data_IF_580723724653
#
_entry.id   IF_580723724653
#
_cell.length_a   1.000
_cell.length_b   1.000
_cell.length_c   1.000
_cell.angle_alpha   90.00
_cell.angle_beta   90.00
_cell.angle_gamma   90.00
#
_symmetry.space_group_name_H-M   'P 1'
#
loop_
_entity.id
_entity.type
_entity.pdbx_description
1 polymer ?
#
# COMPACT_ATOMS: atom_id res chain seq x y z
N UNK A 1 -15.69 -18.48 7.16
CA UNK A 1 -14.53 -17.95 7.25
C UNK A 1 -14.27 -16.95 6.39
N UNK A 2 -13.54 -16.01 7.02
CA UNK A 2 -13.70 -14.65 7.16
C UNK A 2 -12.72 -14.56 5.25
N UNK A 3 -13.48 -13.56 4.61
CA UNK A 3 -12.41 -13.10 2.92
C UNK A 3 -10.65 -13.64 3.08
N UNK A 4 -10.33 -12.33 4.70
CA UNK A 4 -8.96 -12.75 3.92
C UNK A 4 -8.32 -13.84 4.79
N UNK A 5 -8.84 -15.10 5.35
CA UNK A 5 -8.38 -16.24 5.70
C UNK A 5 -7.89 -16.80 4.14
N UNK A 6 -8.93 -16.96 3.66
CA UNK A 6 -9.46 -17.56 2.54
C UNK A 6 -8.17 -16.91 1.27
N UNK A 7 -8.04 -15.31 0.90
CA UNK A 7 -7.06 -15.19 0.33
C UNK A 7 -5.61 -15.44 1.11
N UNK A 8 -5.05 -15.27 1.77
CA UNK A 8 -3.67 -15.56 2.64
C UNK A 8 -3.70 -17.16 2.02
N UNK A 9 -4.57 -18.25 2.58
CA UNK A 9 -4.39 -19.49 2.30
C UNK A 9 -4.15 -19.74 0.77
N UNK A 10 -5.08 -19.36 0.10
CA UNK A 10 -4.54 -19.02 -1.96
C UNK A 10 -3.22 -18.72 -2.03
N UNK A 11 -2.72 -17.94 -1.18
CA UNK A 11 -1.23 -17.06 -1.62
C UNK A 11 -0.13 -17.96 -1.16
N UNK A 12 -0.36 -18.95 -0.16
CA UNK A 12 0.36 -19.94 0.01
C UNK A 12 0.44 -21.52 -0.21
N UNK A 13 -0.99 -21.76 -0.58
CA UNK A 13 -1.14 -22.67 -1.64
C UNK A 13 -0.48 -22.64 -2.99
N UNK A 14 -0.65 -21.47 -3.79
CA UNK A 14 0.22 -21.11 -4.55
C UNK A 14 1.88 -20.73 -4.31
N UNK A 15 2.67 -21.95 -3.31
CA UNK A 15 3.74 -21.81 -3.19
C UNK A 15 4.12 -20.34 -3.18
N UNK A 16 3.73 -19.32 -2.72
CA UNK A 16 4.23 -17.94 -2.46
C UNK A 16 4.10 -17.58 -1.44
N UNK A 17 5.46 -16.52 -0.97
CA UNK A 17 5.43 -16.21 0.71
C UNK A 17 4.91 -14.55 0.80
N UNK A 18 4.68 -13.92 -0.48
CA UNK A 18 4.50 -12.41 -0.85
C UNK A 18 3.21 -12.48 -1.68
N UNK A 19 2.20 -11.24 -1.19
CA UNK A 19 0.97 -11.04 -1.86
C UNK A 19 1.44 -10.47 -3.08
N UNK A 20 0.93 -10.03 -3.90
CA UNK A 20 0.73 -8.77 -4.73
C UNK A 20 0.02 -7.79 -4.65
N UNK A 21 0.52 -6.57 -5.09
CA UNK A 21 -0.36 -5.56 -4.98
C UNK A 21 -1.55 -5.60 -5.05
N UNK A 22 -2.33 -5.99 -5.45
CA UNK A 22 -3.70 -6.18 -5.51
C UNK A 22 -4.22 -6.97 -4.78
N UNK A 23 -3.77 -8.37 -4.32
CA UNK A 23 -3.98 -8.93 -3.24
C UNK A 23 -3.92 -8.38 -1.77
N UNK A 24 -2.65 -7.61 -1.53
CA UNK A 24 -2.45 -6.96 -0.48
C UNK A 24 -3.20 -5.59 -0.22
N UNK A 25 -3.96 -4.92 -1.09
CA UNK A 25 -4.42 -3.64 -1.19
C UNK A 25 -5.88 -4.48 -0.41
N UNK A 26 -6.39 -5.64 -1.33
CA UNK A 26 -7.54 -6.28 -1.33
C UNK A 26 -7.83 -6.69 0.45
N UNK A 27 -6.80 -7.26 1.01
CA UNK A 27 -6.62 -7.85 2.62
C UNK A 27 -6.78 -6.38 3.38
N UNK A 28 -6.06 -5.24 2.99
CA UNK A 28 -5.73 -4.13 4.12
C UNK A 28 -7.39 -3.84 3.72
N UNK A 29 -7.62 -3.53 2.62
CA UNK A 29 -9.36 -2.50 2.44
C UNK A 29 -10.32 -3.74 3.52
N UNK A 30 -10.17 -5.05 3.11
CA UNK A 30 -10.71 -6.08 4.35
C UNK A 30 -10.98 -5.49 6.18
N UNK A 31 -9.86 -4.57 6.34
CA UNK A 31 -9.41 -3.94 7.78
C UNK A 31 -9.77 -2.63 7.62
N UNK A 32 -10.69 -2.16 7.15
CA UNK A 32 -11.18 -0.97 6.81
C UNK A 32 -10.05 0.39 6.93
N UNK A 33 -8.69 -0.09 6.01
CA UNK A 33 -7.66 0.62 5.81
C UNK A 33 -8.12 0.91 4.41
N UNK A 34 -8.04 1.95 4.01
CA UNK A 34 -8.83 3.15 3.31
C UNK A 34 -7.52 2.79 1.98
N UNK A 35 -7.54 1.66 0.68
CA UNK A 35 -6.42 1.91 -0.61
C UNK A 35 -6.56 2.76 -1.52
N UNK A 36 -5.82 2.89 -2.16
CA UNK A 36 -6.10 4.21 -3.37
C UNK A 36 -6.87 2.46 -4.56
N UNK A 37 -8.19 3.23 -5.21
CA UNK A 37 -9.16 2.58 -5.89
C UNK A 37 -8.33 2.07 -7.09
N UNK A 38 -8.13 0.33 -7.40
CA UNK A 38 -7.39 -0.35 -8.28
C UNK A 38 -7.87 -1.37 -8.45
N UNK A 39 -8.24 -1.73 -10.41
CA UNK A 39 -8.25 -2.61 -10.85
C UNK A 39 -7.18 -3.33 -11.29
N UNK A 40 -7.40 -4.67 -11.19
CA UNK A 40 -6.29 -5.84 -12.33
C UNK A 40 -6.89 -5.96 -13.66
N UNK A 41 -6.43 -5.92 -14.42
CA UNK A 41 -6.32 -5.54 -16.02
C UNK A 41 -5.62 -6.61 -16.63
N UNK A 42 -6.01 -7.51 -17.24
CA UNK A 42 -5.42 -8.82 -18.28
C UNK A 42 -5.47 -8.35 -19.86
N UNK A 43 -5.92 -7.19 -20.32
CA UNK A 43 -5.39 -6.65 -21.20
C UNK A 43 -6.23 -5.04 -21.40
N UNK A 44 -6.01 -4.35 -22.66
CA UNK A 44 -5.93 -2.68 -23.00
C UNK A 44 -7.24 -2.48 -22.48
N UNK A 45 -8.10 -3.69 -23.14
CA UNK A 45 -9.62 -3.02 -22.99
C UNK A 45 -10.27 -3.27 -21.28
N UNK A 46 -9.65 -4.06 -20.53
CA UNK A 46 -10.46 -3.84 -19.45
C UNK A 46 -9.65 -3.10 -18.86
N UNK A 47 -8.23 -2.76 -18.89
CA UNK A 47 -7.88 -1.07 -18.82
C UNK A 47 -8.34 0.26 -18.81
N UNK A 48 -8.94 0.36 -20.18
CA UNK A 48 -9.37 1.27 -20.69
C UNK A 48 -10.83 1.84 -19.96
N UNK A 49 -11.81 0.51 -19.64
CA UNK A 49 -13.18 -0.09 -19.17
C UNK A 49 -12.84 0.88 -17.37
N UNK A 50 -12.15 0.09 -16.80
CA UNK A 50 -11.46 0.71 -15.32
C UNK A 50 -10.83 2.13 -15.43
N UNK A 51 -10.47 2.76 -16.49
CA UNK A 51 -9.87 4.19 -16.09
C UNK A 51 -11.15 5.13 -16.51
N UNK A 52 -11.81 4.57 -17.12
CA UNK A 52 -13.25 5.65 -17.76
C UNK A 52 -14.59 5.44 -16.07
N UNK A 53 -14.53 3.86 -15.23
CA UNK A 53 -14.93 4.09 -14.13
C UNK A 53 -14.79 5.17 -13.35
N UNK A 54 -13.79 5.33 -13.29
CA UNK A 54 -12.62 5.54 -12.04
C UNK A 54 -12.01 7.14 -11.84
N UNK A 55 -12.23 7.29 -13.22
CA UNK A 55 -11.49 8.94 -13.78
C UNK A 55 -10.12 9.20 -13.84
N UNK A 56 -9.99 9.52 -14.93
CA UNK A 56 -8.23 10.27 -15.08
C UNK A 56 -8.25 11.64 -14.10
N UNK A 57 -6.73 11.53 -13.87
CA UNK A 57 -5.84 10.56 -13.97
C UNK A 57 -5.46 9.75 -13.70
N UNK A 58 -5.25 8.61 -13.79
CA UNK A 58 -4.76 7.03 -13.61
C UNK A 58 -3.03 6.74 -13.63
N UNK A 59 -2.89 5.90 -12.61
CA UNK A 59 -1.54 5.14 -12.93
C UNK A 59 -1.44 4.00 -13.32
N UNK A 60 -0.45 3.18 -13.89
CA UNK A 60 -0.55 1.71 -14.23
C UNK A 60 0.94 1.14 -14.23
N UNK A 61 0.42 0.00 -13.09
CA UNK A 61 1.72 -0.87 -12.52
C UNK A 61 1.73 -1.92 -12.81
N UNK A 62 2.52 -2.57 -13.86
CA UNK A 62 2.83 -4.06 -13.96
C UNK A 62 2.79 -5.09 -12.19
N UNK A 63 2.01 -6.39 -12.35
CA UNK A 63 1.67 -7.46 -11.78
C UNK A 63 2.63 -8.28 -11.96
N UNK A 64 3.70 -8.82 -11.59
CA UNK A 64 4.60 -10.04 -12.15
C UNK A 64 5.27 -9.80 -10.74
N UNK A 65 5.29 -11.58 -9.85
CA UNK A 65 6.38 -12.03 -8.70
C UNK A 65 7.88 -12.04 -9.11
N UNK A 66 7.59 -11.82 -10.64
CA UNK A 66 9.11 -11.81 -11.28
C UNK A 66 10.08 -10.56 -11.22
N UNK A 67 8.78 -9.93 -11.44
CA UNK A 67 9.52 -7.99 -11.23
C UNK A 67 9.08 -7.42 -10.07
N UNK A 68 9.74 -7.17 -8.44
CA UNK A 68 9.47 -6.59 -8.31
C UNK A 68 10.12 -5.07 -8.60
N UNK A 69 11.07 -4.73 -8.60
CA UNK A 69 11.78 -3.25 -8.78
C UNK A 69 10.98 -2.39 -10.22
N UNK A 70 9.73 -2.60 -10.40
CA UNK A 70 8.94 -2.14 -11.17
C UNK A 70 9.29 -1.05 -11.54
N UNK A 71 9.44 0.29 -10.86
CA UNK A 71 9.90 1.50 -11.69
C UNK A 71 10.97 1.25 -12.11
N UNK A 72 12.38 0.66 -11.55
CA UNK A 72 14.31 0.33 -12.51
C UNK A 72 13.71 -0.49 -13.73
N UNK A 73 12.50 -1.07 -14.00
CA UNK A 73 12.19 -1.93 -14.93
C UNK A 73 11.22 -0.91 -15.54
N UNK A 74 11.36 0.32 -15.86
CA UNK A 74 10.05 0.86 -16.39
C UNK A 74 8.58 0.41 -16.60
N UNK A 75 8.04 -0.58 -15.75
CA UNK A 75 6.86 -0.83 -15.72
C UNK A 75 5.74 0.26 -14.95
N UNK A 76 6.06 1.61 -14.48
CA UNK A 76 5.26 2.16 -13.88
C UNK A 76 5.52 3.12 -14.79
N UNK A 77 3.86 3.58 -15.06
CA UNK A 77 3.36 4.71 -15.65
C UNK A 77 2.21 5.92 -14.72
N UNK A 78 2.84 7.10 -14.41
CA UNK A 78 1.49 7.74 -13.62
C UNK A 78 1.33 8.94 -14.35
N UNK A 79 -0.09 9.69 -13.83
CA UNK A 79 -0.39 10.66 -14.71
C UNK A 79 -0.70 10.32 -16.07
N UNK A 80 -1.42 9.17 -16.13
CA UNK A 80 -2.03 8.99 -17.88
C UNK A 80 -3.13 9.78 -17.66
N UNK A 81 -3.45 10.64 -18.74
CA UNK A 81 -4.81 11.55 -18.93
C UNK A 81 -5.68 11.49 -19.33
N UNK A 82 -5.99 10.27 -20.39
CA UNK A 82 -6.56 10.32 -21.45
C UNK A 82 -6.34 8.41 -21.97
N UNK A 83 -7.74 8.10 -23.07
CA UNK A 83 -7.59 6.88 -23.26
C UNK A 83 -6.31 6.33 -24.52
N UNK A 84 -5.57 7.10 -25.08
CA UNK A 84 -4.72 7.37 -25.77
C UNK A 84 -3.13 7.32 -25.43
N UNK A 85 -3.12 8.14 -23.94
CA UNK A 85 -1.89 7.89 -23.10
C UNK A 85 -1.80 6.40 -22.20
N UNK A 86 -3.09 5.77 -22.31
CA UNK A 86 -3.57 4.44 -21.56
C UNK A 86 -3.09 3.35 -22.25
N UNK A 87 -3.67 3.41 -23.54
CA UNK A 87 -2.83 2.25 -24.43
C UNK A 87 -1.38 2.37 -24.47
N UNK A 88 -0.79 3.70 -24.79
CA UNK A 88 0.73 3.61 -25.24
C UNK A 88 1.08 3.28 -23.86
N UNK A 89 0.71 3.55 -22.83
CA UNK A 89 1.29 3.02 -21.24
C UNK A 89 0.98 1.73 -21.13
N UNK A 90 -0.04 1.48 -21.67
CA UNK A 90 -0.23 -0.25 -21.64
C UNK A 90 0.98 -1.57 -22.41
N UNK A 91 1.05 -0.54 -23.60
CA UNK A 91 1.88 -1.39 -24.39
C UNK A 91 3.58 -1.53 -23.66
N UNK A 92 3.52 -0.20 -23.89
CA UNK A 92 4.92 0.01 -23.15
C UNK A 92 5.11 -0.57 -21.83
N UNK A 93 4.51 -0.98 -21.00
CA UNK A 93 4.48 -1.62 -19.56
C UNK A 93 4.94 -2.95 -20.17
N UNK A 94 4.18 -3.80 -20.52
CA UNK A 94 4.50 -5.15 -21.43
C UNK A 94 5.56 -5.07 -21.66
N UNK A 95 5.54 -4.20 -22.77
CA UNK A 95 7.49 -4.13 -23.55
C UNK A 95 8.61 -4.27 -22.76
N UNK A 96 8.39 -3.40 -21.72
CA UNK A 96 9.02 -3.30 -20.67
C UNK A 96 9.78 -4.43 -19.89
N UNK A 97 8.27 -4.85 -19.43
CA UNK A 97 8.06 -6.28 -18.23
C UNK A 97 8.96 -7.35 -19.45
N UNK A 98 8.70 -7.35 -20.08
CA UNK A 98 9.40 -8.91 -21.15
C UNK A 98 10.83 -8.28 -21.72
N UNK A 99 11.37 -7.14 -21.99
CA UNK A 99 12.88 -6.90 -21.67
C UNK A 99 13.39 -6.73 -20.86
N UNK A 100 12.93 -7.11 -19.54
CA UNK A 100 13.54 -6.74 -18.36
C UNK A 100 13.76 -8.01 -17.97
N UNK A 101 12.50 -8.81 -17.98
CA UNK A 101 12.97 -10.48 -17.78
C UNK A 101 11.88 -11.05 -19.00
N UNK A 102 12.43 -11.80 -20.02
CA UNK A 102 11.83 -12.52 -21.12
C UNK A 102 10.82 -13.88 -20.72
N UNK A 103 11.00 -14.47 -19.25
CA UNK A 103 10.72 -15.31 -18.67
C UNK A 103 8.97 -15.19 -17.47
N UNK A 104 9.36 -14.09 -17.10
CA UNK A 104 8.37 -13.26 -16.15
C UNK A 104 7.02 -13.66 -16.60
N UNK A 105 6.82 -14.13 -15.22
CA UNK A 105 5.10 -14.82 -15.22
C UNK A 105 4.35 -12.89 -14.98
N UNK A 106 3.60 -12.48 -16.19
CA UNK A 106 2.54 -11.51 -15.84
C UNK A 106 1.31 -11.60 -15.80
N UNK A 107 0.44 -11.07 -14.72
CA UNK A 107 -0.47 -11.55 -14.10
C UNK A 107 -1.37 -10.62 -14.43
N UNK A 108 -0.69 -9.44 -15.05
CA UNK A 108 -1.76 -8.62 -15.49
C UNK A 108 -0.63 -7.14 -15.50
N UNK A 109 -1.83 -5.67 -15.38
CA UNK A 109 -1.79 -4.53 -15.12
C UNK A 109 -2.77 -3.79 -14.64
N UNK A 110 -2.04 -3.49 -12.90
CA UNK A 110 -3.20 -2.55 -12.05
C UNK A 110 -3.18 -1.24 -12.89
N UNK A 111 -4.41 -0.79 -12.95
CA UNK A 111 -5.30 0.71 -13.45
C UNK A 111 -5.50 0.85 -12.26
N UNK A 112 -4.49 2.23 -11.50
CA UNK A 112 -5.08 2.89 -10.35
C UNK A 112 -5.25 4.39 -9.78
N UNK A 113 -6.00 4.68 -9.08
CA UNK A 113 -6.78 6.32 -9.31
C UNK A 113 -5.09 6.63 -9.14
N UNK A 114 -5.16 8.09 -9.47
CA UNK A 114 -4.12 8.64 -8.88
C UNK A 114 -4.71 9.56 -7.60
N UNK A 115 -3.78 9.45 -6.62
CA UNK A 115 -4.29 10.20 -5.47
C UNK A 115 -3.40 11.85 -5.78
N UNK A 116 -3.85 13.26 -5.09
CA UNK A 116 -3.59 14.00 -5.24
C UNK A 116 -2.35 14.29 -4.00
N UNK A 117 -1.80 15.46 -4.05
CA UNK A 117 -0.48 15.43 -3.41
C UNK A 117 -0.94 15.54 -1.84
N UNK A 118 -0.24 15.21 -0.46
CA UNK A 118 -0.94 15.29 0.58
C UNK A 118 0.44 15.42 1.44
N UNK A 119 0.32 14.68 3.08
CA UNK A 119 0.71 14.71 4.19
C UNK A 119 1.12 12.83 3.65
N UNK A 120 2.39 12.69 3.77
CA UNK A 120 3.02 11.48 3.37
C UNK A 120 3.19 10.38 4.88
N UNK A 121 3.01 9.09 4.70
CA UNK A 121 3.27 9.07 6.36
C UNK A 121 3.24 7.33 5.71
N UNK A 122 4.18 7.02 7.18
CA UNK A 122 4.33 5.46 6.91
C UNK A 122 3.58 4.47 7.96
N UNK A 123 3.05 3.64 7.54
CA UNK A 123 2.89 2.35 8.80
C UNK A 123 3.38 1.39 7.85
N UNK A 124 4.03 0.59 9.35
CA UNK A 124 4.58 -0.79 9.10
C UNK A 124 4.16 -1.79 10.56
N UNK A 125 4.36 -2.98 9.75
CA UNK A 125 4.32 -4.20 10.96
C UNK A 125 5.46 -5.04 10.44
N UNK A 126 6.28 -5.69 11.21
CA UNK A 126 7.32 -6.55 11.07
C UNK A 126 7.33 -7.36 12.20
N UNK A 127 7.41 -8.88 12.15
CA UNK A 127 7.75 -9.72 13.01
C UNK A 127 9.36 -9.94 13.06
N UNK A 128 9.24 -10.05 14.05
CA UNK A 128 10.50 -9.94 15.04
C UNK A 128 10.47 -11.69 15.45
N UNK A 129 11.86 -12.05 15.48
CA UNK A 129 11.80 -13.75 16.01
C UNK A 129 11.66 -13.82 17.63
N UNK A 130 12.15 -12.61 18.21
CA UNK A 130 12.12 -12.41 19.81
C UNK A 130 10.88 -11.80 20.21
N UNK A 131 10.54 -10.71 20.29
CA UNK A 131 9.54 -10.25 20.11
C UNK A 131 8.34 -10.22 19.55
N UNK A 132 8.09 -11.08 18.70
CA UNK A 132 6.75 -11.07 17.42
C UNK A 132 6.48 -10.36 16.78
N UNK A 133 5.17 -9.34 16.32
CA UNK A 133 4.86 -8.26 15.77
C UNK A 133 5.22 -7.14 16.63
N UNK A 134 5.85 -6.35 15.81
CA UNK A 134 6.27 -4.48 15.92
C UNK A 134 5.60 -3.91 14.94
N UNK A 135 5.23 -2.97 15.41
CA UNK A 135 3.93 -2.14 14.77
C UNK A 135 4.95 -0.68 14.32
N UNK A 136 5.01 -0.18 13.32
CA UNK A 136 5.62 1.21 12.97
C UNK A 136 4.95 2.19 12.24
N UNK A 137 5.19 3.54 13.11
CA UNK A 137 4.53 4.58 12.27
C UNK A 137 5.48 5.59 12.27
N UNK A 138 5.35 6.53 11.17
CA UNK A 138 6.01 7.68 10.91
C UNK A 138 5.59 8.81 9.78
N UNK A 139 6.49 9.61 9.78
CA UNK A 139 6.38 10.42 8.17
C UNK A 139 6.89 9.26 6.88
N UNK A 140 6.67 9.67 5.70
CA UNK A 140 6.81 9.03 4.87
C UNK A 140 7.44 10.04 3.61
N UNK A 141 7.62 9.29 2.30
CA UNK A 141 8.40 10.15 1.22
C UNK A 141 10.14 10.21 1.59
N UNK A 142 10.79 10.66 0.25
CA UNK A 142 12.10 10.33 0.00
C UNK A 142 13.24 10.03 0.92
N UNK A 143 12.66 11.24 2.29
CA UNK A 143 13.78 11.28 3.43
C UNK A 143 13.49 10.77 4.38
N UNK A 144 12.21 9.54 4.51
CA UNK A 144 12.29 8.73 5.65
C UNK A 144 13.39 8.02 6.13
N UNK A 145 14.26 7.45 5.02
CA UNK A 145 15.94 6.48 5.73
C UNK A 145 16.19 7.08 5.79
N UNK A 146 16.72 8.75 5.68
CA UNK A 146 17.64 9.48 6.08
C UNK A 146 17.16 10.08 7.24
N UNK A 147 15.91 10.40 8.06
CA UNK A 147 15.51 11.58 8.57
C UNK A 147 15.18 10.38 9.70
N UNK A 148 14.78 9.35 10.00
CA UNK A 148 14.09 8.57 10.59
C UNK A 148 12.98 8.62 11.52
N UNK A 149 12.58 9.65 11.36
CA UNK A 149 11.31 10.32 12.44
C UNK A 149 9.97 8.87 11.99
N UNK A 150 10.50 8.19 13.39
CA UNK A 150 9.15 6.52 13.25
C UNK A 150 9.48 6.60 15.04
N UNK A 151 7.92 5.92 15.13
CA UNK A 151 7.96 5.54 16.77
C UNK A 151 7.70 3.92 16.43
N UNK A 152 8.01 3.16 17.24
CA UNK A 152 7.86 1.47 17.53
C UNK A 152 7.20 1.40 18.91
N UNK A 153 6.12 0.18 18.09
CA UNK A 153 5.31 -0.55 19.45
C UNK A 153 5.13 -2.38 19.10
N UNK A 154 5.27 -2.77 20.06
CA UNK A 154 4.62 -4.17 20.37
C UNK A 154 3.25 -4.49 20.35
N UNK A 155 2.86 -5.53 19.00
CA UNK A 155 1.70 -5.87 19.36
C UNK A 155 0.95 -6.82 20.19
N UNK A 156 0.20 -6.76 21.02
CA UNK A 156 -0.74 -5.87 20.57
C UNK A 156 -1.08 -4.33 21.32
N UNK A 157 -1.56 -3.38 20.35
CA UNK A 157 -1.32 -1.98 20.53
C UNK A 157 -2.97 -1.64 20.94
N UNK A 158 -2.80 -0.44 22.20
CA UNK A 158 -4.32 0.00 22.35
C UNK A 158 -4.15 1.35 21.84
N UNK A 159 -5.42 2.24 22.18
CA UNK A 159 -5.55 3.58 21.00
C UNK A 159 -4.84 4.44 21.59
N UNK A 160 -4.40 4.06 23.33
CA UNK A 160 -3.56 5.22 23.81
C UNK A 160 -1.79 4.90 23.31
N UNK A 161 -1.64 4.14 23.06
CA UNK A 161 -0.14 3.77 22.49
C UNK A 161 -0.21 4.46 21.29
N UNK A 162 -1.13 3.70 20.44
CA UNK A 162 -1.26 4.82 18.92
C UNK A 162 -1.02 5.93 18.80
N UNK A 163 -1.81 6.86 19.82
CA UNK A 163 -1.87 8.33 20.07
C UNK A 163 -0.36 8.45 20.31
N UNK A 164 0.38 7.81 21.62
CA UNK A 164 1.73 8.15 21.77
C UNK A 164 2.55 8.15 20.55
N UNK A 165 2.17 7.00 19.97
CA UNK A 165 3.41 6.97 18.79
C UNK A 165 3.27 8.20 17.63
N UNK A 166 2.02 8.43 17.83
CA UNK A 166 1.80 9.85 16.94
C UNK A 166 3.05 11.26 17.86
N UNK A 167 2.55 11.46 18.81
CA UNK A 167 3.49 12.19 19.82
C UNK A 167 4.72 12.48 19.77
N UNK A 168 4.96 10.74 19.87
CA UNK A 168 6.60 10.94 19.44
C UNK A 168 7.25 11.09 18.53
N UNK A 169 6.52 11.75 17.01
CA UNK A 169 7.46 11.71 15.91
C UNK A 169 7.27 13.18 15.95
N UNK A 170 8.08 13.87 14.59
CA UNK A 170 7.56 15.06 14.30
C UNK A 170 6.57 15.61 14.02
N UNK A 171 5.76 14.87 13.31
CA UNK A 171 4.24 15.08 12.76
C UNK A 171 3.16 15.69 14.10
N UNK A 172 4.19 15.14 15.63
CA UNK A 172 3.52 15.59 16.45
C UNK A 172 2.70 17.05 16.69
N UNK A 173 3.66 18.16 15.67
CA UNK A 173 3.52 19.58 15.43
C UNK A 173 2.64 19.72 14.20
N UNK A 174 2.67 19.09 13.20
CA UNK A 174 1.63 18.80 12.24
C UNK A 174 0.35 18.89 12.52
N UNK A 175 0.06 18.21 13.43
CA UNK A 175 -1.52 17.88 14.03
C UNK A 175 -1.47 18.64 14.92
N UNK A 176 -0.97 19.39 15.46
CA UNK A 176 -1.31 20.66 16.31
C UNK A 176 -1.72 21.81 15.55
N UNK A 177 -1.58 21.38 14.35
CA UNK A 177 -2.27 22.67 13.56
C UNK A 177 -1.03 23.42 12.49
N UNK A 178 -0.21 23.04 12.92
CA UNK A 178 1.31 23.69 11.86
C UNK A 178 0.74 24.29 10.90
N UNK A 179 1.04 25.43 10.14
CA UNK A 179 0.92 26.09 8.96
C UNK A 179 -0.69 25.98 8.52
N UNK A 180 -1.43 26.23 9.59
CA UNK A 180 -2.79 25.94 9.37
C UNK A 180 -3.47 25.10 8.63
N UNK A 181 -3.12 24.12 8.83
CA UNK A 181 -3.75 22.68 8.15
C UNK A 181 -4.29 22.45 9.33
N UNK A 182 -5.54 21.42 9.28
CA UNK A 182 -5.97 20.26 10.07
C UNK A 182 -6.06 19.22 10.07
N UNK A 183 -5.27 17.84 10.04
CA UNK A 183 -4.99 16.23 9.75
C UNK A 183 -5.83 15.56 11.49
N UNK A 184 -6.35 14.77 10.29
CA UNK A 184 -7.45 13.84 11.71
C UNK A 184 -6.33 12.85 12.12
N UNK A 185 -5.77 12.88 13.79
CA UNK A 185 -4.98 12.00 14.32
C UNK A 185 -6.15 10.92 14.46
N UNK A 186 -7.38 11.14 14.23
CA UNK A 186 -8.03 9.80 14.29
C UNK A 186 -8.18 8.52 13.32
N UNK A 187 -7.52 9.06 12.13
CA UNK A 187 -7.28 8.50 10.59
C UNK A 187 -6.19 7.40 11.35
N UNK A 188 -5.15 8.26 11.43
CA UNK A 188 -3.88 7.38 12.16
C UNK A 188 -4.04 6.38 12.77
N UNK A 189 -5.09 6.40 14.04
CA UNK A 189 -4.90 5.56 15.14
C UNK A 189 -6.09 5.02 14.96
N UNK A 190 -6.56 4.86 13.96
CA UNK A 190 -7.76 3.66 13.05
C UNK A 190 -7.13 2.99 12.68
N UNK A 191 -6.29 3.22 11.50
CA UNK A 191 -5.13 2.61 10.64
C UNK A 191 -4.37 1.61 11.77
N UNK A 192 -3.55 2.24 12.69
CA UNK A 192 -2.64 1.48 13.62
C UNK A 192 -3.24 0.49 14.12
N UNK A 193 -4.60 0.73 14.63
CA UNK A 193 -5.47 -0.32 15.51
C UNK A 193 -6.05 -1.35 14.56
N UNK A 194 -6.07 -1.10 12.90
CA UNK A 194 -6.37 -2.07 12.50
C UNK A 194 -5.39 -3.36 11.79
N UNK A 195 -3.93 -2.65 11.46
CA UNK A 195 -2.85 -3.85 11.36
C UNK A 195 -2.45 -4.24 12.61
N UNK A 196 -2.47 -3.77 14.02
CA UNK A 196 -2.40 -4.52 15.15
C UNK A 196 -3.36 -5.91 15.20
N UNK A 197 -4.36 -5.31 14.85
CA UNK A 197 -5.75 -6.54 14.82
C UNK A 197 -5.34 -7.40 13.77
N UNK A 198 -5.03 -6.79 12.24
CA UNK A 198 -4.54 -7.58 11.31
C UNK A 198 -3.48 -9.22 11.61
N UNK A 199 -2.62 -8.46 12.53
CA UNK A 199 -1.39 -10.09 12.91
C UNK A 199 -1.36 -10.35 13.76
N UNK A 200 -2.66 -10.09 15.02
CA UNK A 200 -3.39 -10.97 16.05
C UNK A 200 -4.33 -11.76 15.43
N UNK A 201 -4.63 -11.70 14.15
CA UNK A 201 -5.64 -12.63 13.31
C UNK A 201 -5.14 -13.31 12.54
N UNK A 202 -4.04 -13.33 12.05
CA UNK A 202 -3.15 -13.75 10.98
C UNK A 202 -1.12 -13.82 11.63
N UNK A 203 -1.29 -14.62 12.52
CA UNK A 203 0.31 -14.98 13.14
C UNK A 203 1.27 -14.82 11.92
N UNK A 204 1.07 -14.89 10.65
CA UNK A 204 1.91 -16.05 9.55
C UNK A 204 2.53 -14.79 8.72
N UNK A 205 1.39 -13.76 9.11
CA UNK A 205 2.45 -12.25 8.18
C UNK A 205 3.54 -11.76 9.00
N UNK A 206 4.72 -11.59 7.94
CA UNK A 206 5.64 -11.48 8.30
C UNK A 206 5.88 -10.21 8.41
N UNK A 207 5.18 -9.37 7.14
CA UNK A 207 5.60 -8.00 6.87
C UNK A 207 4.21 -7.45 6.45
N UNK A 208 3.73 -6.15 7.15
CA UNK A 208 2.92 -5.45 6.05
C UNK A 208 4.11 -4.26 6.31
N UNK A 209 3.96 -3.32 4.95
CA UNK A 209 4.33 -1.81 4.87
C UNK A 209 3.59 -0.98 3.80
N UNK A 210 2.82 -0.20 4.09
CA UNK A 210 1.81 0.99 3.57
C UNK A 210 2.92 2.59 3.26
N UNK A 211 3.39 2.22 2.06
CA UNK A 211 4.25 3.03 1.89
C UNK A 211 4.34 3.73 0.46
N UNK A 212 3.76 5.23 -0.08
CA UNK A 212 3.19 6.03 0.93
C UNK A 212 1.42 5.48 1.35
N UNK A 213 1.61 6.26 2.60
CA UNK A 213 -0.13 6.56 2.86
C UNK A 213 -0.45 8.13 2.67
N UNK A 214 -1.24 8.00 1.99
CA UNK A 214 -1.84 9.51 2.26
C UNK A 214 -2.60 10.18 3.10
N UNK A 215 -2.36 11.19 3.97
CA UNK A 215 -3.14 11.86 4.59
C UNK A 215 -3.36 13.16 4.47
N UNK A 216 -4.77 13.15 3.98
CA UNK A 216 -5.17 14.65 3.81
C UNK A 216 -6.01 14.98 4.87
N UNK A 217 -6.10 16.50 4.69
CA UNK A 217 -6.67 17.44 6.10
C UNK A 217 -8.21 16.91 5.75
N UNK A 218 -9.09 17.39 7.35
CA UNK A 218 -10.41 17.09 7.70
C UNK A 218 -11.58 17.06 6.38
N UNK A 219 -12.27 16.14 6.31
CA UNK A 219 -13.51 15.98 5.68
C UNK A 219 -12.80 15.29 3.95
N UNK A 220 -11.94 15.26 3.80
CA UNK A 220 -11.64 14.19 2.86
C UNK A 220 -10.70 12.60 2.99
N UNK A 221 -10.95 11.57 1.80
CA UNK A 221 -10.73 10.44 2.21
C UNK A 221 -9.37 9.93 2.05
N UNK A 222 -8.51 9.66 3.07
CA UNK A 222 -6.90 9.23 2.99
C UNK A 222 -6.69 8.24 2.78
N UNK A 223 -5.97 8.00 1.85
CA UNK A 223 -6.05 6.29 1.05
C UNK A 223 -3.88 5.80 0.99
N UNK A 224 -3.87 4.60 1.31
CA UNK A 224 -2.72 3.87 1.06
C UNK A 224 -2.49 4.11 -0.78
N UNK A 225 -1.37 4.15 -0.82
CA UNK A 225 -0.88 4.28 -2.38
C UNK A 225 -0.43 3.03 -2.78
N UNK A 226 0.42 2.20 -2.44
CA UNK A 226 1.35 0.87 -2.50
C UNK A 226 1.07 0.22 -0.63
N UNK A 227 1.39 -1.14 -1.05
CA UNK A 227 1.56 -1.74 0.56
C UNK A 227 2.29 -3.04 -0.19
N UNK A 228 3.28 -3.39 0.34
CA UNK A 228 4.03 -5.12 0.48
C UNK A 228 3.32 -5.51 2.06
N UNK A 229 2.65 -7.31 1.38
CA UNK A 229 2.28 -8.20 2.85
C UNK A 229 3.29 -9.32 2.07
N UNK A 230 4.05 -9.90 3.19
CA UNK A 230 4.86 -10.95 3.40
C UNK A 230 4.02 -11.93 4.42
N UNK A 231 3.85 -13.17 4.26
CA UNK A 231 3.81 -14.02 4.44
C UNK A 231 4.46 -14.97 4.91
N UNK A 232 4.51 -16.01 5.70
CA UNK A 232 5.79 -17.37 6.03
C UNK A 232 4.44 -18.45 6.69
N UNK A 233 4.75 -19.76 6.02
CA UNK A 233 4.50 -20.98 6.49
C UNK A 233 5.34 -21.14 7.82
N UNK A 234 4.21 -21.33 9.04
CA UNK A 234 4.78 -21.62 10.18
C UNK A 234 5.11 -23.30 10.15
#
# INVERSE_FOLDING_TARGET
MTNSRQLIDQVLSSGRNAMDEYEGNRLLSQYDIPMAETVLCNDVDQALEAAEGMGYPVVMKIVSPDILHKTEAGCVRIGIRDASELREAYETIIQNAQQYKADAEIRGVLVQEMLNPGLELIFGVKKDPQFGHVILFGAGGIYVEIIRDISLRLVPIKVRDAVKMIDETMLSTIFAGARGKKYSKDTVVTILMALSRIVQEHPMIEEIDINPFILYEDGKISKGVDAVVVIAEK
#
